data_IF_623210441783
#
_entry.id   IF_623210441783
#
_cell.length_a   1.000
_cell.length_b   1.000
_cell.length_c   1.000
_cell.angle_alpha   90.00
_cell.angle_beta   90.00
_cell.angle_gamma   90.00
#
_symmetry.space_group_name_H-M   'P 1'
#
loop_
_entity.id
_entity.type
_entity.pdbx_description
1 polymer ?
#
# COMPACT_ATOMS: atom_id res chain seq x y z
N UNK A 1 30.60 0.14 -6.01
CA UNK A 1 29.91 0.12 -6.91
C UNK A 1 28.95 -0.98 -7.45
N UNK A 2 28.97 -1.92 -7.49
CA UNK A 2 27.93 -3.00 -7.57
C UNK A 2 26.91 -3.02 -6.21
N UNK A 3 27.51 -2.34 -5.16
CA UNK A 3 26.41 -2.65 -3.74
C UNK A 3 25.53 -1.21 -4.41
N UNK A 4 25.68 -0.19 -4.54
CA UNK A 4 25.19 0.93 -5.12
C UNK A 4 23.78 0.52 -5.69
N UNK A 5 24.60 -0.27 -6.70
CA UNK A 5 23.61 -0.43 -8.16
C UNK A 5 22.66 -1.55 -7.66
N UNK A 6 22.40 -2.53 -6.86
CA UNK A 6 21.68 -3.21 -6.16
C UNK A 6 20.77 -2.44 -5.13
N UNK A 7 21.18 -1.89 -4.44
CA UNK A 7 20.25 -0.78 -3.29
C UNK A 7 19.03 0.01 -4.61
N UNK A 8 19.72 0.55 -5.55
CA UNK A 8 18.88 1.97 -6.17
C UNK A 8 17.75 0.28 -6.98
N UNK A 9 18.41 -0.49 -7.38
CA UNK A 9 17.55 -1.39 -8.17
C UNK A 9 16.25 -2.28 -7.12
N UNK A 10 16.39 -2.28 -5.94
CA UNK A 10 15.97 -3.21 -4.79
C UNK A 10 14.73 -1.93 -4.68
N UNK A 11 15.11 -0.61 -4.62
CA UNK A 11 14.67 0.61 -4.10
C UNK A 11 13.62 1.08 -5.01
N UNK A 12 14.24 0.93 -6.05
CA UNK A 12 13.08 1.94 -7.46
C UNK A 12 12.34 0.63 -8.18
N UNK A 13 12.86 -0.52 -8.07
CA UNK A 13 12.31 -1.74 -8.95
C UNK A 13 10.79 -1.87 -8.50
N UNK A 14 10.60 -1.68 -6.82
CA UNK A 14 9.22 -2.23 -6.79
C UNK A 14 8.15 -0.83 -7.58
N UNK A 15 8.64 -0.01 -7.60
CA UNK A 15 8.16 1.49 -8.11
C UNK A 15 7.79 1.30 -9.41
N UNK A 16 8.67 0.92 -10.53
CA UNK A 16 8.36 0.71 -11.62
C UNK A 16 7.86 -0.37 -12.59
N UNK A 17 8.78 -1.12 -12.37
CA UNK A 17 9.14 -2.71 -12.61
C UNK A 17 8.37 -3.45 -12.19
N UNK A 18 8.20 -3.69 -10.89
CA UNK A 18 7.81 -4.59 -9.81
C UNK A 18 6.98 -4.46 -8.93
N UNK A 19 5.83 -3.64 -9.36
CA UNK A 19 5.00 -3.11 -8.27
C UNK A 19 4.58 -4.00 -8.07
N UNK A 20 3.81 -3.75 -6.57
CA UNK A 20 3.33 -5.14 -5.67
C UNK A 20 1.66 -5.34 -6.25
N UNK A 21 1.37 -3.89 -6.46
CA UNK A 21 -0.59 -4.16 -6.85
C UNK A 21 -0.43 -4.35 -8.53
N UNK A 22 0.76 -3.69 -9.03
CA UNK A 22 0.01 -3.77 -10.80
C UNK A 22 0.78 -4.99 -11.16
N UNK A 23 1.93 -5.88 -11.05
CA UNK A 23 2.62 -7.18 -11.15
C UNK A 23 1.87 -8.06 -10.19
N UNK A 24 2.30 -7.72 -8.78
CA UNK A 24 2.07 -8.84 -7.76
C UNK A 24 0.79 -9.08 -7.25
N UNK A 25 0.04 -8.11 -7.93
CA UNK A 25 -1.56 -8.46 -7.15
C UNK A 25 -1.63 -8.07 -5.90
N UNK A 26 -0.87 -7.98 -4.98
CA UNK A 26 -0.78 -7.78 -3.72
C UNK A 26 -1.38 -6.68 -3.36
N UNK A 27 -2.07 -6.65 -2.05
CA UNK A 27 -2.29 -5.19 -1.16
C UNK A 27 -3.54 -4.85 -1.81
N UNK A 28 -4.35 -5.47 -2.74
CA UNK A 28 -5.63 -5.03 -3.19
C UNK A 28 -6.69 -5.07 -2.39
N UNK A 29 -6.76 -5.44 -1.05
CA UNK A 29 -8.02 -5.77 -0.30
C UNK A 29 -7.89 -4.07 0.69
N UNK A 30 -6.36 -3.92 1.29
CA UNK A 30 -6.69 -2.70 1.92
C UNK A 30 -6.68 -1.20 0.76
N UNK A 31 -6.30 -1.44 -0.68
CA UNK A 31 -6.97 -0.40 -1.25
C UNK A 31 -8.18 -0.26 -2.06
N UNK A 32 -9.20 -1.42 -1.64
CA UNK A 32 -10.33 -1.35 -1.75
C UNK A 32 -11.09 -0.41 -0.68
N UNK A 33 -10.39 -0.79 0.56
CA UNK A 33 -11.36 -0.28 1.72
C UNK A 33 -10.76 1.20 1.87
N UNK A 34 -9.56 1.92 1.29
CA UNK A 34 -9.02 2.59 2.23
C UNK A 34 -8.77 4.32 1.26
N UNK A 35 -9.53 3.38 -0.05
CA UNK A 35 -9.15 4.85 -1.19
C UNK A 35 -10.56 6.11 -1.28
N UNK A 36 -11.56 5.53 0.00
CA UNK A 36 -12.63 6.55 -0.07
C UNK A 36 -12.03 8.41 0.09
N UNK A 37 -11.02 8.40 0.44
CA UNK A 37 -10.72 10.07 0.78
C UNK A 37 -9.13 9.72 1.06
N UNK A 38 -9.31 11.07 0.29
CA UNK A 38 -7.07 10.71 -0.39
C UNK A 38 -6.29 11.09 1.12
N UNK A 39 -6.92 11.66 1.90
CA UNK A 39 -6.48 12.19 3.20
C UNK A 39 -6.30 10.99 3.65
N UNK A 40 -6.98 9.39 4.40
CA UNK A 40 -6.75 8.56 4.60
C UNK A 40 -6.02 7.79 3.83
N UNK A 41 -6.22 7.81 2.49
CA UNK A 41 -5.03 7.18 1.62
C UNK A 41 -3.19 7.37 1.91
N UNK A 42 -3.11 8.71 2.24
CA UNK A 42 -1.83 9.20 2.41
C UNK A 42 -1.09 8.83 3.75
N UNK A 43 -2.37 8.86 5.18
CA UNK A 43 -1.73 8.44 5.88
C UNK A 43 -1.55 6.85 6.17
N UNK A 44 -2.51 6.02 5.57
CA UNK A 44 -2.33 4.88 5.61
C UNK A 44 -1.46 4.29 4.65
N UNK A 45 -0.85 4.99 3.42
CA UNK A 45 0.16 4.98 2.71
C UNK A 45 1.75 4.83 3.63
N UNK A 46 1.49 5.99 4.45
CA UNK A 46 3.06 6.43 4.92
C UNK A 46 3.16 4.73 6.45
N UNK A 47 1.89 5.03 7.14
CA UNK A 47 1.70 3.78 7.71
C UNK A 47 2.11 2.35 7.77
N UNK A 48 1.90 1.87 6.16
CA UNK A 48 1.87 0.82 5.77
C UNK A 48 3.57 0.83 5.63
N UNK A 49 3.99 1.86 4.49
CA UNK A 49 5.49 1.76 4.13
C UNK A 49 6.33 1.41 5.32
N UNK A 50 6.03 2.41 6.64
CA UNK A 50 6.71 2.44 7.51
C UNK A 50 6.41 0.93 8.34
N UNK A 51 5.89 0.42 8.31
CA UNK A 51 5.72 -1.23 9.00
C UNK A 51 6.13 -1.91 8.17
N UNK A 52 5.88 -1.89 6.74
CA UNK A 52 6.78 -2.88 6.22
C UNK A 52 8.26 -2.94 6.10
N UNK A 53 8.90 -1.62 6.60
CA UNK A 53 10.34 -1.58 6.32
C UNK A 53 10.66 -1.87 7.74
N UNK A 54 9.93 -1.18 8.61
CA UNK A 54 10.43 -2.32 10.05
C UNK A 54 10.23 -3.49 9.81
N UNK A 55 9.23 -3.95 9.46
CA UNK A 55 8.91 -5.53 9.71
C UNK A 55 9.64 -6.71 9.28
N UNK A 56 10.24 -6.19 7.95
CA UNK A 56 11.43 -6.57 7.22
C UNK A 56 12.27 -6.56 7.89
N UNK A 57 13.05 -5.22 8.16
CA UNK A 57 14.06 -5.08 9.44
C UNK A 57 14.15 -6.64 10.20
N UNK A 58 13.42 -6.44 11.20
CA UNK A 58 13.29 -6.94 12.61
C UNK A 58 13.13 -8.67 12.14
N UNK A 59 12.35 -9.32 10.99
CA UNK A 59 12.21 -10.62 10.54
C UNK A 59 13.36 -10.66 9.98
N UNK A 60 14.67 -10.46 9.55
CA UNK A 60 15.37 -10.50 8.78
C UNK A 60 16.46 -10.23 9.84
N UNK A 61 16.71 -9.87 10.77
CA UNK A 61 17.66 -9.69 11.94
C UNK A 61 17.20 -11.67 12.74
N UNK A 62 15.90 -11.46 13.01
CA UNK A 62 16.06 -12.93 14.12
C UNK A 62 15.37 -14.10 13.10
N UNK A 63 15.69 -14.31 11.86
CA UNK A 63 15.36 -15.14 10.75
C UNK A 63 16.36 -16.38 11.06
N UNK A 64 17.27 -16.34 11.61
CA UNK A 64 17.91 -17.60 11.99
C UNK A 64 17.71 -18.17 12.85
N UNK A 65 16.88 -17.73 14.05
CA UNK A 65 16.29 -18.62 14.95
C UNK A 65 14.86 -18.64 14.89
N UNK A 66 14.35 -18.95 13.61
CA UNK A 66 13.34 -18.80 13.16
C UNK A 66 12.74 -20.46 13.17
N UNK A 67 12.25 -21.46 13.52
CA UNK A 67 12.41 -22.82 13.34
C UNK A 67 10.69 -22.38 12.07
N UNK A 68 10.85 -23.70 10.90
CA UNK A 68 10.09 -23.59 9.69
C UNK A 68 8.27 -23.29 10.35
N UNK A 69 8.27 -24.14 11.47
CA UNK A 69 6.99 -24.51 11.74
C UNK A 69 6.10 -23.56 12.26
N UNK A 70 6.75 -22.53 12.89
CA UNK A 70 6.08 -21.65 13.89
C UNK A 70 6.16 -20.32 13.14
N UNK A 71 6.67 -20.12 11.91
CA UNK A 71 7.98 -19.24 11.34
C UNK A 71 6.39 -17.95 11.04
N UNK A 72 5.30 -18.11 10.44
CA UNK A 72 3.90 -17.24 10.13
C UNK A 72 3.92 -16.73 11.29
N UNK A 73 3.78 -17.35 12.34
CA UNK A 73 2.91 -17.03 13.76
C UNK A 73 3.98 -15.83 14.33
N UNK A 74 5.27 -16.13 14.25
CA UNK A 74 6.02 -15.02 14.22
C UNK A 74 6.12 -13.73 13.89
N UNK A 75 6.21 -14.29 12.30
CA UNK A 75 6.27 -12.80 11.75
C UNK A 75 4.73 -11.73 11.76
N UNK A 76 3.66 -12.54 12.23
CA UNK A 76 2.73 -11.99 12.50
C UNK A 76 2.56 -11.39 13.71
N UNK A 77 3.13 -11.87 14.85
CA UNK A 77 3.43 -11.06 16.07
C UNK A 77 4.44 -9.88 15.98
N UNK A 78 5.17 -10.06 15.03
CA UNK A 78 5.79 -8.88 15.24
C UNK A 78 5.98 -7.63 14.26
N UNK A 79 4.86 -8.35 13.08
CA UNK A 79 4.02 -6.92 12.47
C UNK A 79 3.16 -6.62 13.20
N UNK A 80 2.53 -7.45 14.12
CA UNK A 80 0.95 -6.68 15.05
C UNK A 80 1.44 -6.14 16.10
N UNK A 81 2.75 -6.32 16.40
CA UNK A 81 3.68 -4.90 17.83
C UNK A 81 3.97 -3.69 16.87
N UNK A 82 4.50 -4.14 15.80
CA UNK A 82 4.77 -2.86 15.56
C UNK A 82 3.86 -1.84 14.78
N UNK A 83 2.69 -2.13 14.16
CA UNK A 83 1.36 -1.55 14.00
C UNK A 83 0.63 -0.86 15.39
N UNK A 84 0.50 -1.80 16.15
CA UNK A 84 -0.26 -1.34 17.71
C UNK A 84 1.04 0.20 17.73
N UNK A 85 2.44 -0.08 17.79
CA UNK A 85 3.11 1.18 17.79
C UNK A 85 2.38 2.43 17.31
N UNK A 86 2.49 2.38 15.88
CA UNK A 86 1.99 3.28 14.90
C UNK A 86 1.11 3.45 15.24
N UNK A 87 0.11 2.92 15.90
CA UNK A 87 -1.66 3.04 16.12
C UNK A 87 -1.46 3.80 17.22
N UNK A 88 -0.66 3.77 18.17
CA UNK A 88 -0.53 4.77 19.51
C UNK A 88 -0.07 6.09 18.88
N UNK A 89 1.13 6.06 18.30
CA UNK A 89 1.72 7.20 17.94
C UNK A 89 0.57 8.22 16.89
N UNK A 90 -0.17 7.63 15.67
CA UNK A 90 -0.93 8.39 15.18
C UNK A 90 -2.20 9.06 16.01
N UNK A 91 -2.59 8.11 17.17
CA UNK A 91 -3.46 8.93 18.36
C UNK A 91 -3.24 9.64 19.08
N UNK A 92 -1.74 10.00 18.98
CA UNK A 92 -1.19 11.07 20.21
C UNK A 92 -0.74 12.16 18.89
N UNK A 93 -0.76 11.98 17.62
CA UNK A 93 -0.81 12.72 17.00
C UNK A 93 -2.15 14.09 16.16
N UNK A 94 -2.87 12.57 16.00
CA UNK A 94 -4.23 12.75 15.16
C UNK A 94 -5.18 12.37 15.30
N UNK A 95 -5.96 12.47 16.68
CA UNK A 95 -7.04 11.61 17.42
C UNK A 95 -8.44 11.46 16.09
N UNK A 96 -8.70 12.18 15.25
CA UNK A 96 -10.02 12.34 14.81
C UNK A 96 -9.46 11.37 13.61
N UNK A 97 -8.12 11.65 13.33
CA UNK A 97 -7.53 10.40 11.80
C UNK A 97 -7.76 9.11 12.32
N UNK A 98 -7.44 9.16 13.30
CA UNK A 98 -7.10 7.82 14.19
C UNK A 98 -7.74 7.26 14.30
N UNK A 99 -9.54 7.70 14.88
CA UNK A 99 -10.51 6.93 14.83
C UNK A 99 -10.93 6.43 13.46
N UNK A 100 -11.01 7.17 12.76
CA UNK A 100 -11.33 6.65 11.12
C UNK A 100 -10.61 5.51 10.77
N UNK A 101 -9.21 5.60 10.90
CA UNK A 101 -8.11 4.39 11.31
C UNK A 101 -7.94 3.27 11.74
N UNK A 102 -8.88 3.12 12.88
CA UNK A 102 -9.07 2.08 14.05
C UNK A 102 -8.77 1.04 13.66
N UNK A 103 -10.30 1.12 12.23
CA UNK A 103 -10.67 0.17 11.58
C UNK A 103 -9.49 -0.51 10.92
N UNK A 104 -8.81 0.26 9.98
CA UNK A 104 -8.17 -0.12 9.14
C UNK A 104 -6.27 -0.33 9.64
N UNK A 105 -6.60 -0.20 10.81
CA UNK A 105 -5.19 -0.55 11.39
C UNK A 105 -4.96 -2.52 11.22
N UNK A 106 -6.72 -2.60 11.80
CA UNK A 106 -6.19 -4.52 11.34
C UNK A 106 -5.80 -5.18 10.33
N UNK A 107 -6.46 -4.25 8.75
CA UNK A 107 -6.07 -4.35 7.49
C UNK A 107 -4.13 -4.53 7.42
N UNK A 108 -3.53 -3.43 7.63
CA UNK A 108 -1.90 -3.05 7.85
C UNK A 108 -1.77 -5.27 8.90
N UNK A 109 -2.19 -5.37 9.31
CA UNK A 109 -1.49 -6.85 10.27
C UNK A 109 -2.12 -8.11 9.26
N UNK A 110 -2.75 -7.92 8.34
CA UNK A 110 -3.14 -8.85 7.72
C UNK A 110 -3.29 -8.40 6.15
N UNK A 111 -2.25 -7.46 5.56
CA UNK A 111 -1.88 -6.97 4.33
C UNK A 111 -1.14 -7.91 3.90
N UNK A 112 -1.28 -8.57 2.77
CA UNK A 112 -0.84 -9.29 1.95
C UNK A 112 0.81 -9.24 1.34
N UNK A 113 0.83 -7.60 1.25
CA UNK A 113 2.01 -6.74 0.97
C UNK A 113 2.89 -7.02 2.43
N UNK A 114 2.54 -6.53 3.13
CA UNK A 114 3.73 -6.77 4.43
C UNK A 114 4.27 -8.45 4.62
N UNK A 115 3.21 -9.02 4.91
CA UNK A 115 3.36 -10.89 4.96
C UNK A 115 4.30 -11.18 3.67
N UNK A 116 3.58 -10.42 2.61
CA UNK A 116 4.34 -11.36 1.49
C UNK A 116 5.70 -11.08 1.04
N UNK A 117 6.47 -9.69 1.74
CA UNK A 117 7.58 -8.98 1.52
C UNK A 117 8.56 -9.99 2.66
N UNK A 118 8.11 -10.09 3.77
CA UNK A 118 8.36 -10.48 5.09
C UNK A 118 8.91 -12.12 4.47
N UNK A 119 7.71 -12.89 3.80
CA UNK A 119 8.15 -14.03 3.51
C UNK A 119 9.04 -14.27 2.66
N UNK A 120 9.14 -13.43 1.55
CA UNK A 120 9.61 -13.51 -0.05
C UNK A 120 10.84 -13.13 0.43
N UNK A 121 11.35 -12.11 0.54
CA UNK A 121 11.90 -11.35 0.34
C UNK A 121 13.22 -11.09 2.45
N UNK A 122 12.61 -10.93 3.51
CA UNK A 122 13.40 -10.63 4.36
C UNK A 122 13.60 -11.94 5.19
N UNK A 123 13.49 -13.50 5.00
CA UNK A 123 13.14 -14.19 5.52
C UNK A 123 14.97 -14.65 4.77
N UNK A 124 15.08 -14.52 3.04
CA UNK A 124 16.82 -14.93 2.04
C UNK A 124 17.34 -13.49 2.20
N UNK A 125 17.34 -12.58 3.02
CA UNK A 125 18.20 -10.92 2.58
C UNK A 125 18.95 -10.75 3.76
N UNK A 126 20.09 -9.87 3.40
CA UNK A 126 20.49 -9.65 4.96
C UNK A 126 19.93 -8.38 5.38
N UNK A 127 19.66 -8.01 6.91
CA UNK A 127 18.57 -7.13 6.72
C UNK A 127 18.38 -5.71 6.80
N UNK A 128 19.64 -5.19 5.90
CA UNK A 128 19.89 -3.63 5.52
C UNK A 128 18.93 -3.72 3.84
N UNK A 129 19.13 -4.75 3.04
CA UNK A 129 18.79 -4.37 1.94
C UNK A 129 17.03 -4.81 1.99
N UNK A 130 16.82 -5.76 3.21
CA UNK A 130 15.58 -6.20 3.83
C UNK A 130 14.64 -4.75 3.85
N UNK A 131 15.55 -4.20 5.03
CA UNK A 131 14.69 -2.76 4.96
C UNK A 131 14.12 -2.20 3.59
N UNK A 132 15.31 -1.55 3.32
CA UNK A 132 15.34 -1.28 1.63
C UNK A 132 14.14 -1.67 0.78
N UNK A 133 14.21 -3.32 0.88
CA UNK A 133 13.38 -3.70 -0.27
C UNK A 133 11.40 -3.51 0.25
N UNK A 134 11.55 -3.34 1.43
CA UNK A 134 10.47 -2.95 2.43
C UNK A 134 9.57 -1.18 2.01
N UNK A 135 10.88 -0.42 2.00
CA UNK A 135 10.43 1.19 1.74
C UNK A 135 10.34 1.11 0.41
N UNK A 136 10.69 -0.07 -0.49
CA UNK A 136 10.70 0.23 -1.79
C UNK A 136 9.48 -0.35 -2.54
N UNK A 137 8.99 -1.52 -1.79
CA UNK A 137 7.56 -1.86 -2.12
C UNK A 137 6.63 -0.75 -1.54
N UNK A 138 6.64 -0.25 -0.44
CA UNK A 138 5.95 0.45 0.33
C UNK A 138 4.79 1.67 -0.60
N UNK A 139 6.55 2.41 -0.98
CA UNK A 139 6.45 3.29 -2.34
C UNK A 139 5.80 3.22 -3.42
N UNK A 140 6.02 1.97 -3.93
CA UNK A 140 5.06 1.31 -4.91
C UNK A 140 3.61 1.39 -4.43
N UNK A 141 3.14 1.04 -3.63
CA UNK A 141 1.97 0.51 -3.36
C UNK A 141 1.42 1.72 -3.00
N UNK A 142 2.21 2.84 -2.09
CA UNK A 142 1.57 4.35 -2.09
C UNK A 142 1.60 5.30 -3.40
N UNK A 143 2.11 5.04 -4.22
CA UNK A 143 2.25 5.65 -5.45
C UNK A 143 0.81 5.33 -6.34
N UNK A 144 0.42 3.97 -6.31
CA UNK A 144 -0.97 3.38 -6.59
C UNK A 144 -1.90 4.14 -5.56
N UNK A 145 -1.98 3.72 -4.37
CA UNK A 145 -3.15 4.11 -3.53
C UNK A 145 -3.24 5.61 -3.84
N UNK A 146 -2.37 6.83 -3.96
CA UNK A 146 -2.99 7.91 -4.15
C UNK A 146 -3.25 7.98 -5.82
N UNK A 147 -2.84 7.48 -6.72
CA UNK A 147 -4.17 7.37 -8.36
C UNK A 147 -5.23 7.02 -7.97
N UNK A 148 -5.40 6.14 -6.93
CA UNK A 148 -7.07 5.77 -7.48
C UNK A 148 -7.52 6.52 -6.07
N UNK A 149 -7.23 6.94 -5.34
CA UNK A 149 -7.74 7.64 -4.05
C UNK A 149 -8.23 8.93 -4.75
N UNK A 150 -6.89 9.65 -5.58
CA UNK A 150 -7.22 11.07 -6.65
C UNK A 150 -8.46 10.79 -7.43
N UNK A 151 -8.36 9.66 -8.08
CA UNK A 151 -9.28 9.47 -8.85
C UNK A 151 -11.00 9.55 -8.32
N UNK A 152 -10.78 8.72 -7.51
CA UNK A 152 -12.30 8.28 -6.34
C UNK A 152 -12.25 9.80 -5.94
N UNK A 153 -11.59 10.65 -5.14
CA UNK A 153 -12.13 11.99 -4.26
C UNK A 153 -12.64 12.87 -5.29
N UNK A 154 -11.85 13.01 -6.91
CA UNK A 154 -12.16 13.74 -7.87
C UNK A 154 -13.63 13.06 -8.27
N UNK A 155 -13.51 12.30 -8.64
CA UNK A 155 -15.17 12.24 -9.45
C UNK A 155 -16.06 10.95 -8.56
N UNK A 156 -15.90 11.05 -7.58
CA UNK A 156 -16.56 10.66 -6.29
C UNK A 156 -17.57 12.03 -6.05
N UNK A 157 -16.91 12.66 -5.21
CA UNK A 157 -17.12 14.46 -4.25
C UNK A 157 -16.88 15.17 -5.14
N UNK A 158 -16.26 14.92 -5.89
CA UNK A 158 -15.93 16.45 -7.13
C UNK A 158 -14.36 17.43 -5.95
N UNK A 159 -14.58 16.75 -5.08
CA UNK A 159 -13.20 18.02 -3.77
C UNK A 159 -12.21 16.73 -3.91
N UNK A 160 -10.63 17.51 -4.04
CA UNK A 160 -9.63 16.85 -3.75
C UNK A 160 -8.74 17.64 -2.43
N UNK A 161 -8.38 16.61 -1.22
CA UNK A 161 -8.18 17.24 -0.10
C UNK A 161 -8.82 17.94 0.78
N UNK A 162 -10.32 18.63 0.29
CA UNK A 162 -11.20 18.96 1.07
C UNK A 162 -11.14 20.52 0.46
N UNK A 163 -10.61 20.64 -1.41
CA UNK A 163 -11.06 21.85 -1.80
C UNK A 163 -12.24 21.50 -2.88
N UNK A 164 -12.85 21.90 -3.00
CA UNK A 164 -14.07 21.87 -4.19
C UNK A 164 -13.27 22.20 -5.69
N UNK A 165 -13.11 21.21 -5.95
CA UNK A 165 -12.38 21.46 -7.95
C UNK A 165 -13.78 21.69 -8.51
N UNK A 166 -14.05 20.69 -8.65
CA UNK A 166 -15.92 20.19 -9.38
C UNK A 166 -16.95 20.73 -8.66
N UNK A 167 -17.61 21.62 -9.07
CA UNK A 167 -18.62 22.33 -8.62
C UNK A 167 -20.14 21.33 -8.47
N UNK A 168 -20.43 21.00 -7.51
CA UNK A 168 -21.52 20.20 -7.67
C UNK A 168 -23.15 21.03 -7.94
N UNK A 169 -23.83 20.23 -8.46
CA UNK A 169 -25.10 20.52 -8.71
C UNK A 169 -25.81 21.59 -7.07
N UNK A 170 -25.58 20.82 -6.04
CA UNK A 170 -25.88 21.36 -4.72
C UNK A 170 -25.45 22.33 -4.82
N UNK A 171 -24.41 22.91 -4.88
CA UNK A 171 -23.84 23.73 -4.34
C UNK A 171 -23.96 25.24 -6.22
N UNK A 172 -24.49 24.43 -6.72
CA UNK A 172 -24.89 25.38 -7.92
C UNK A 172 -23.87 25.54 -9.34
N UNK A 173 -23.24 23.80 -9.27
CA UNK A 173 -22.30 24.00 -10.19
C UNK A 173 -23.31 22.83 -11.52
N UNK A 174 -22.72 22.58 -12.19
CA UNK A 174 -23.25 21.58 -13.08
C UNK A 174 -22.34 20.14 -13.35
N UNK A 175 -21.57 19.59 -12.44
CA UNK A 175 -21.58 18.53 -11.61
C UNK A 175 -21.64 17.47 -10.92
N UNK A 176 -22.87 16.16 -11.45
CA UNK A 176 -23.21 15.21 -10.31
C UNK A 176 -22.03 14.17 -10.34
N UNK A 177 -22.14 14.31 -8.86
CA UNK A 177 -21.29 13.57 -8.23
C UNK A 177 -22.02 11.92 -8.47
N UNK A 178 -20.70 11.39 -8.66
CA UNK A 178 -21.01 9.88 -9.16
C UNK A 178 -20.67 8.84 -7.82
N UNK A 179 -21.90 8.93 -7.57
CA UNK A 179 -22.09 7.71 -6.20
C UNK A 179 -21.42 6.17 -6.52
N UNK A 180 -21.48 5.68 -8.20
CA UNK A 180 -20.57 4.33 -7.79
C UNK A 180 -19.19 4.21 -7.46
N UNK A 181 -18.88 5.33 -8.29
CA UNK A 181 -17.16 5.55 -7.61
C UNK A 181 -17.07 5.97 -6.38
N UNK A 182 -17.74 6.20 -5.26
CA UNK A 182 -17.88 5.93 -4.52
C UNK A 182 -17.80 4.80 -3.22
N UNK A 183 -18.40 3.83 -3.86
CA UNK A 183 -18.46 2.28 -3.60
C UNK A 183 -17.13 1.54 -3.29
N UNK A 184 -17.06 0.71 -2.54
CA UNK A 184 -15.79 0.06 -2.95
C UNK A 184 -15.58 -0.77 -3.63
N UNK A 185 -16.39 -1.28 -4.52
CA UNK A 185 -16.42 -2.20 -5.94
C UNK A 185 -16.12 -1.91 -6.90
N UNK A 186 -16.02 -0.25 -7.21
CA UNK A 186 -15.40 0.67 -8.11
C UNK A 186 -13.78 0.66 -7.79
N UNK A 187 -13.17 0.57 -6.82
CA UNK A 187 -11.79 0.16 -6.80
C UNK A 187 -11.69 -1.09 -7.28
N UNK A 188 -12.10 -2.09 -7.96
CA UNK A 188 -11.47 -2.96 -8.89
C UNK A 188 -11.59 -2.72 -10.06
N UNK A 189 -12.81 -2.11 -10.67
CA UNK A 189 -12.73 -1.92 -11.92
C UNK A 189 -11.11 -0.11 -12.08
N UNK A 190 -11.14 0.50 -11.37
CA UNK A 190 -10.34 1.08 -11.41
C UNK A 190 -8.33 0.50 -11.35
N UNK A 191 -8.80 -0.77 -10.76
CA UNK A 191 -7.10 -1.11 -10.14
C UNK A 191 -7.23 -1.83 -11.28
N UNK A 192 -8.12 -2.93 -12.02
CA UNK A 192 -8.11 -3.85 -12.87
C UNK A 192 -7.47 -2.51 -14.21
N UNK A 193 -8.55 -1.59 -14.46
CA UNK A 193 -7.89 -0.81 -15.50
C UNK A 193 -6.61 -0.43 -15.67
N UNK A 194 -5.69 -0.12 -14.50
CA UNK A 194 -4.76 0.85 -14.02
C UNK A 194 -3.63 -0.51 -14.61
N UNK A 195 -3.89 -1.76 -14.20
CA UNK A 195 -3.29 -2.89 -14.45
C UNK A 195 -3.34 -3.61 -16.03
N UNK A 196 -4.37 -2.70 -16.53
CA UNK A 196 -4.70 -3.20 -18.02
C UNK A 196 -3.88 -1.91 -18.93
N UNK A 197 -3.57 -0.85 -18.62
CA UNK A 197 -3.30 0.42 -19.18
C UNK A 197 -1.54 -0.22 -18.54
N UNK A 198 -1.07 -0.28 -17.76
CA UNK A 198 0.36 -0.44 -17.79
C UNK A 198 0.88 -1.88 -18.36
N UNK A 199 0.57 -2.87 -18.14
CA UNK A 199 0.30 -4.21 -19.03
C UNK A 199 0.71 -3.64 -21.00
N UNK A 200 -0.34 -2.88 -20.89
CA UNK A 200 -0.23 -2.07 -22.48
C UNK A 200 0.62 -1.79 -22.81
N UNK A 201 0.86 -0.76 -22.11
CA UNK A 201 2.12 0.34 -22.02
C UNK A 201 3.77 -0.81 -21.56
N UNK A 202 3.71 -2.03 -21.16
CA UNK A 202 5.00 -2.76 -20.80
C UNK A 202 4.84 -3.93 -21.07
N UNK A 203 4.45 -4.61 -22.17
CA UNK A 203 4.08 -5.88 -22.78
C UNK A 203 5.10 -7.02 -22.14
N UNK A 204 6.43 -6.43 -21.54
CA UNK A 204 7.61 -7.71 -20.80
C UNK A 204 7.11 -7.84 -19.69
N UNK A 205 5.51 -7.04 -19.30
CA UNK A 205 5.32 -7.75 -17.98
C UNK A 205 3.81 -8.08 -17.98
N UNK A 206 3.71 -9.01 -19.46
CA UNK A 206 2.50 -9.89 -19.63
C UNK A 206 3.01 -11.48 -19.45
N UNK A 207 2.31 -11.86 -18.89
CA UNK A 207 3.21 -13.63 -18.63
C UNK A 207 2.69 -14.22 -19.86
N UNK A 208 3.53 -14.90 -20.22
CA UNK A 208 3.59 -15.59 -21.65
C UNK A 208 2.63 -16.63 -21.78
N UNK A 209 1.81 -16.57 -22.83
CA UNK A 209 0.55 -17.23 -23.34
C UNK A 209 1.11 -18.92 -22.86
N UNK A 210 0.91 -19.88 -21.99
CA UNK A 210 1.35 -21.33 -21.79
C UNK A 210 0.42 -21.95 -22.49
#
# INVERSE_FOLDING_TARGET
MAEIKEMKKVLFGPVLNNNPIALQVLGVCSALAITTKLETALVMSLALTTVTAFSNLFISLIRNHIPSSVRIIIQMTIIASLVIVVDQLLKAYSYEISKQLSVFVGLIITNCIVMGRAEAYAMKSPPFMSFLDGLGNGIGYSVVLIIIGTIKELFGFGTLLGFEILPLIQNGGWYQGNGLLILPFSSFFLIGGLIWVIRTIRPAQVEPKG
#
